data_IF_858812369876
#
_entry.id   IF_858812369876
#
_cell.length_a   1.000
_cell.length_b   1.000
_cell.length_c   1.000
_cell.angle_alpha   90.00
_cell.angle_beta   90.00
_cell.angle_gamma   90.00
#
_symmetry.space_group_name_H-M   'P 1'
#
loop_
_entity.id
_entity.type
_entity.pdbx_description
1 polymer ?
#
# COMPACT_ATOMS: atom_id res chain seq x y z
N UNK A 1 30.43 -39.80 -2.07
CA UNK A 1 29.33 -38.20 -1.03
C UNK A 1 27.97 -38.50 -1.68
N UNK A 2 27.15 -38.73 -0.99
CA UNK A 2 25.56 -38.67 -1.78
C UNK A 2 25.19 -37.36 -1.74
N UNK A 3 24.66 -36.50 -3.08
CA UNK A 3 24.15 -35.30 -3.14
C UNK A 3 22.98 -35.02 -1.99
N UNK A 4 23.08 -34.01 -1.81
CA UNK A 4 21.70 -33.05 -0.79
C UNK A 4 20.86 -33.48 -1.95
N UNK A 5 19.80 -34.02 -1.69
CA UNK A 5 18.14 -33.57 -2.49
C UNK A 5 17.89 -32.19 -2.28
N UNK A 6 18.15 -31.18 -3.16
CA UNK A 6 17.49 -29.92 -3.12
C UNK A 6 15.63 -30.02 -3.47
N UNK A 7 15.23 -30.14 -1.62
CA UNK A 7 13.85 -29.50 -2.18
C UNK A 7 13.35 -28.53 -2.83
N UNK A 8 12.69 -28.51 -3.79
CA UNK A 8 11.99 -27.06 -4.57
C UNK A 8 10.78 -26.94 -3.72
N UNK A 9 11.44 -25.61 -3.42
CA UNK A 9 10.43 -24.42 -3.07
C UNK A 9 9.29 -24.36 -3.47
N UNK A 10 8.10 -24.92 -3.11
CA UNK A 10 6.44 -24.23 -3.65
C UNK A 10 6.77 -23.08 -4.61
N UNK A 11 6.18 -23.11 -6.03
CA UNK A 11 6.04 -22.10 -6.16
C UNK A 11 4.75 -20.94 -5.69
N UNK A 12 5.45 -19.89 -5.24
CA UNK A 12 4.11 -18.41 -4.20
C UNK A 12 2.66 -18.51 -5.08
N UNK A 13 1.93 -18.32 -4.31
CA UNK A 13 0.60 -17.61 -4.99
C UNK A 13 1.18 -16.45 -5.54
N UNK A 14 0.37 -16.32 -6.94
CA UNK A 14 0.67 -14.47 -7.22
C UNK A 14 -0.37 -13.41 -6.14
N UNK A 15 -0.01 -12.29 -6.60
CA UNK A 15 -0.88 -11.33 -5.79
C UNK A 15 -2.23 -11.24 -7.36
N UNK A 16 -3.41 -11.08 -6.72
CA UNK A 16 -4.57 -11.49 -7.90
C UNK A 16 -5.10 -10.29 -7.87
N UNK A 17 -5.07 -9.38 -8.61
CA UNK A 17 -5.18 -8.56 -9.39
C UNK A 17 -7.00 -8.29 -9.89
N UNK A 18 -7.35 -9.72 -9.95
CA UNK A 18 -8.62 -9.76 -10.49
C UNK A 18 -9.83 -9.57 -9.48
N UNK A 19 -9.55 -9.17 -8.38
CA UNK A 19 -10.07 -8.63 -7.10
C UNK A 19 -11.13 -7.77 -6.99
N UNK A 20 -12.44 -7.43 -6.74
CA UNK A 20 -12.80 -5.97 -6.79
C UNK A 20 -12.63 -5.47 -5.37
N UNK A 21 -11.17 -5.01 -5.26
CA UNK A 21 -10.59 -4.95 -4.18
C UNK A 21 -11.51 -3.51 -3.23
N UNK A 22 -11.93 -2.53 -4.26
CA UNK A 22 -12.56 -1.52 -3.70
C UNK A 22 -14.00 -1.67 -2.79
N UNK A 23 -14.80 -2.58 -3.23
CA UNK A 23 -15.95 -3.54 -2.74
C UNK A 23 -15.80 -4.38 -1.81
N UNK A 24 -14.20 -4.81 -1.32
CA UNK A 24 -13.79 -5.98 -0.38
C UNK A 24 -13.34 -5.49 0.67
N UNK A 25 -13.91 -5.68 1.92
CA UNK A 25 -13.47 -5.65 3.27
C UNK A 25 -12.41 -6.50 3.67
N UNK A 26 -11.20 -6.40 3.07
CA UNK A 26 -10.30 -7.50 3.12
C UNK A 26 -9.87 -7.84 4.70
N UNK A 27 -10.45 -6.96 5.70
CA UNK A 27 -10.11 -6.65 7.31
C UNK A 27 -11.36 -8.11 7.73
N UNK A 28 -12.43 -8.16 7.27
CA UNK A 28 -13.67 -9.23 7.41
C UNK A 28 -13.67 -10.56 6.44
N UNK A 29 -12.46 -10.71 5.63
CA UNK A 29 -12.17 -11.42 4.64
C UNK A 29 -10.82 -11.97 4.03
N UNK A 30 -9.80 -12.38 5.25
CA UNK A 30 -8.13 -12.32 4.66
C UNK A 30 -8.07 -13.42 4.05
N UNK A 31 -8.96 -14.20 4.23
CA UNK A 31 -8.84 -15.20 2.82
C UNK A 31 -8.74 -15.35 1.50
N UNK A 32 -8.99 -13.72 1.32
CA UNK A 32 -8.50 -13.52 -0.10
C UNK A 32 -7.10 -12.33 -0.39
N UNK A 33 -6.88 -12.37 0.83
CA UNK A 33 -5.36 -11.53 0.69
C UNK A 33 -4.16 -12.37 0.50
N UNK A 34 -3.51 -11.67 -0.44
CA UNK A 34 -2.64 -12.61 -1.01
C UNK A 34 -1.29 -11.65 -0.34
N UNK A 35 0.23 -11.89 0.35
CA UNK A 35 1.19 -11.00 0.37
C UNK A 35 1.73 -11.08 -0.76
N UNK A 36 1.86 -9.80 -1.83
CA UNK A 36 2.18 -9.06 -2.44
C UNK A 36 4.00 -9.02 -2.60
N UNK A 37 4.71 -9.25 -3.20
CA UNK A 37 5.98 -8.10 -3.43
C UNK A 37 5.99 -7.01 -3.61
N UNK A 38 6.73 -6.57 -2.64
CA UNK A 38 7.41 -5.15 -2.23
C UNK A 38 6.00 -4.18 -1.85
N UNK A 39 5.25 -3.50 -2.57
CA UNK A 39 4.31 -2.38 -2.46
C UNK A 39 3.23 -3.51 -3.13
N UNK A 40 2.86 -4.25 -3.99
CA UNK A 40 1.58 -4.57 -4.46
C UNK A 40 0.82 -4.93 -3.79
N UNK A 41 -0.45 -4.13 -3.83
CA UNK A 41 -1.79 -3.98 -3.59
C UNK A 41 -2.25 -2.65 -1.82
N UNK A 42 -0.61 -2.06 -2.26
CA UNK A 42 -0.81 -0.95 -1.39
C UNK A 42 -1.66 -0.22 -1.60
N UNK A 43 -2.29 0.77 -2.74
CA UNK A 43 -3.02 1.62 -3.21
C UNK A 43 -4.54 0.72 -3.70
N UNK A 44 -4.45 -0.49 -3.13
CA UNK A 44 -5.69 -1.14 -3.53
C UNK A 44 -6.55 -1.62 -2.24
N UNK A 45 -6.13 -2.50 -1.51
CA UNK A 45 -6.71 -3.59 -0.39
C UNK A 45 -6.86 -2.02 0.84
N UNK A 46 -8.84 -2.55 0.64
CA UNK A 46 -9.88 -1.79 1.58
C UNK A 46 -9.87 -2.72 3.08
N UNK A 47 -10.18 -1.88 4.24
CA UNK A 47 -10.18 -0.55 4.46
C UNK A 47 -8.85 -0.13 4.83
N UNK A 48 -7.85 -0.74 4.53
CA UNK A 48 -6.56 -0.32 5.10
C UNK A 48 -5.78 0.85 4.04
N UNK A 49 -6.11 0.78 2.77
CA UNK A 49 -5.81 2.22 2.01
C UNK A 49 -6.54 3.69 2.37
N UNK A 50 -7.89 2.90 2.96
CA UNK A 50 -8.56 4.53 3.04
C UNK A 50 -8.09 4.74 4.78
N UNK A 51 -7.81 3.73 5.40
CA UNK A 51 -6.94 4.31 6.91
C UNK A 51 -5.69 4.77 6.21
N UNK A 52 -4.89 4.34 5.67
CA UNK A 52 -3.52 4.55 6.08
C UNK A 52 -3.10 5.84 4.90
N UNK A 53 -3.48 5.88 3.42
CA UNK A 53 -3.31 7.17 2.61
C UNK A 53 -3.23 8.27 3.07
N UNK A 54 -4.47 8.49 4.02
CA UNK A 54 -4.18 9.86 4.68
C UNK A 54 -2.53 10.31 5.66
N UNK A 55 -2.36 9.54 6.26
CA UNK A 55 -1.11 9.82 7.04
C UNK A 55 0.40 9.88 6.38
N UNK A 56 0.19 9.32 5.33
CA UNK A 56 1.41 8.91 4.16
C UNK A 56 1.40 9.97 3.58
N UNK A 57 2.89 10.61 3.88
CA UNK A 57 3.40 12.13 3.35
C UNK A 57 4.70 12.06 3.33
N UNK A 58 5.63 12.59 2.58
CA UNK A 58 6.99 12.92 2.47
C UNK A 58 7.93 14.26 1.87
N UNK A 59 7.10 15.38 1.50
CA UNK A 59 7.39 16.52 1.41
C UNK A 59 8.67 17.03 1.48
N UNK A 60 9.31 16.88 3.10
CA UNK A 60 10.06 17.53 3.73
C UNK A 60 11.02 16.37 5.07
N UNK A 61 11.67 16.28 5.32
CA UNK A 61 11.91 14.98 6.43
C UNK A 61 11.23 15.44 7.59
N UNK A 62 10.84 16.51 8.30
CA UNK A 62 9.64 16.96 9.25
C UNK A 62 8.48 16.19 9.06
N UNK A 63 8.14 16.54 7.95
CA UNK A 63 6.76 16.14 6.99
C UNK A 63 7.10 14.43 7.28
N UNK A 64 8.11 13.49 6.78
CA UNK A 64 8.48 12.46 6.27
C UNK A 64 8.54 11.86 7.93
N UNK A 65 8.96 12.44 8.80
CA UNK A 65 9.19 11.87 10.29
C UNK A 65 7.71 11.85 11.09
N UNK A 66 6.93 13.06 10.84
CA UNK A 66 5.66 12.80 11.24
C UNK A 66 4.74 11.69 10.80
N UNK A 67 5.05 11.48 9.46
CA UNK A 67 3.95 10.78 8.34
C UNK A 67 4.56 9.13 9.13
N UNK A 68 5.80 9.31 9.26
CA UNK A 68 6.79 7.60 9.24
C UNK A 68 5.85 7.19 10.78
N UNK A 69 5.65 8.23 11.49
CA UNK A 69 5.53 8.01 12.75
C UNK A 69 4.05 7.63 13.13
N UNK A 70 3.31 8.22 12.35
CA UNK A 70 1.66 8.05 12.15
C UNK A 70 1.20 6.67 11.91
N UNK A 71 2.30 6.26 10.99
CA UNK A 71 2.56 5.15 10.24
C UNK A 71 2.68 3.95 10.98
N UNK A 72 3.68 4.35 12.16
CA UNK A 72 4.45 3.20 12.92
C UNK A 72 3.59 2.99 14.00
N UNK A 73 2.72 3.91 14.19
CA UNK A 73 1.28 4.05 15.13
C UNK A 73 -0.07 3.18 14.86
N UNK A 74 -0.17 3.62 13.86
CA UNK A 74 -1.12 2.98 12.94
C UNK A 74 -0.76 0.88 12.91
N UNK A 75 0.72 0.81 12.72
CA UNK A 75 1.12 -0.42 13.16
C UNK A 75 1.05 -1.25 14.07
N UNK A 76 1.36 -0.42 14.98
CA UNK A 76 1.04 -0.70 16.86
C UNK A 76 -0.13 -0.80 17.15
N UNK A 77 -1.14 -0.51 16.61
CA UNK A 77 -2.61 -0.99 16.52
C UNK A 77 -2.91 -2.11 15.88
N UNK A 78 -2.92 -2.23 15.14
CA UNK A 78 -2.92 -3.68 14.16
C UNK A 78 -2.27 -4.26 15.07
N UNK A 79 -1.36 -4.38 15.09
CA UNK A 79 -0.32 -5.29 16.07
C UNK A 79 -1.29 -5.71 17.30
N UNK A 80 -1.53 -4.81 18.26
CA UNK A 80 -2.49 -4.91 19.48
C UNK A 80 -3.56 -6.30 18.58
N UNK A 81 -4.41 -5.42 17.65
CA UNK A 81 -5.63 -6.33 17.51
C UNK A 81 -5.23 -7.46 16.58
N UNK A 82 -3.91 -7.78 16.56
CA UNK A 82 -3.81 -8.98 15.66
C UNK A 82 -4.38 -8.95 14.15
N UNK A 83 -3.88 -7.95 13.75
CA UNK A 83 -4.70 -7.77 12.26
C UNK A 83 -3.47 -7.33 11.50
N UNK A 84 -3.09 -9.02 11.44
CA UNK A 84 -2.07 -9.18 10.12
C UNK A 84 -2.22 -8.29 8.69
N UNK A 85 -2.96 -8.07 8.00
CA UNK A 85 -3.60 -7.26 6.68
C UNK A 85 -3.01 -5.64 6.90
N UNK A 86 -3.88 -5.22 8.28
CA UNK A 86 -3.39 -4.61 8.51
C UNK A 86 -1.98 -3.67 9.12
N UNK A 87 -1.05 -4.90 9.67
CA UNK A 87 0.24 -4.87 9.91
C UNK A 87 0.87 -4.61 8.64
N UNK A 88 0.42 -5.47 7.87
CA UNK A 88 1.05 -6.05 6.28
C UNK A 88 1.01 -4.57 5.45
N UNK A 89 -0.12 -3.93 5.09
CA UNK A 89 -0.26 -3.12 4.66
C UNK A 89 0.36 -1.92 5.01
N UNK A 90 0.71 -1.21 6.17
CA UNK A 90 1.30 -0.29 7.16
C UNK A 90 2.99 -0.52 6.64
N UNK A 91 3.40 -1.50 6.56
CA UNK A 91 4.43 -2.00 6.57
C UNK A 91 5.34 -1.50 4.80
N UNK A 92 3.90 -1.78 3.99
CA UNK A 92 3.84 -1.56 2.61
C UNK A 92 3.73 0.00 2.69
N UNK A 93 2.85 0.78 3.21
CA UNK A 93 2.96 2.31 2.81
C UNK A 93 4.30 2.84 3.35
N UNK A 94 4.57 2.16 4.67
CA UNK A 94 6.09 3.06 4.74
C UNK A 94 7.35 2.42 3.85
N UNK A 95 7.26 1.51 3.56
CA UNK A 95 8.02 1.05 1.85
C UNK A 95 8.08 1.94 1.23
N UNK A 96 6.76 1.99 0.42
CA UNK A 96 6.34 3.38 -0.49
C UNK A 96 7.13 4.51 -0.30
N UNK A 97 6.74 4.84 0.96
CA UNK A 97 7.33 6.06 1.41
C UNK A 97 8.86 6.15 1.12
N UNK A 98 9.56 5.29 1.50
CA UNK A 98 11.14 4.95 0.87
C UNK A 98 11.29 4.80 -0.82
N UNK A 99 10.31 4.58 -0.87
CA UNK A 99 10.94 4.20 -2.72
C UNK A 99 10.32 5.62 -3.60
N UNK A 100 9.61 6.19 -2.99
CA UNK A 100 9.06 7.15 -3.53
C UNK A 100 10.13 8.51 -3.09
N UNK A 101 10.39 8.79 -1.83
CA UNK A 101 11.07 9.99 -1.80
C UNK A 101 12.36 9.65 -2.48
N UNK A 102 12.86 8.16 -2.31
CA UNK A 102 14.07 7.63 -3.32
C UNK A 102 13.69 8.28 -5.00
N UNK A 103 12.81 8.48 -5.18
CA UNK A 103 12.73 8.17 -6.61
C UNK A 103 13.15 9.45 -6.88
N UNK A 104 12.23 10.33 -6.09
CA UNK A 104 12.46 11.96 -5.94
C UNK A 104 13.72 12.43 -5.80
N UNK A 105 14.45 11.99 -5.17
CA UNK A 105 15.81 12.08 -4.95
C UNK A 105 16.92 12.11 -5.94
N UNK A 106 16.50 11.11 -6.74
CA UNK A 106 17.44 10.39 -7.87
C UNK A 106 16.84 11.02 -9.20
N UNK A 107 15.00 11.59 -9.01
CA UNK A 107 14.79 12.08 -10.65
C UNK A 107 14.26 13.01 -10.61
N UNK A 108 14.42 14.45 -11.12
CA UNK A 108 14.03 15.63 -11.13
C UNK A 108 12.54 15.55 -11.31
N UNK A 109 11.54 15.80 -10.83
CA UNK A 109 9.88 15.99 -10.65
C UNK A 109 9.87 14.92 -10.51
N UNK A 110 10.15 13.34 -9.89
CA UNK A 110 10.26 12.10 -10.12
C UNK A 110 9.97 11.66 -11.34
N UNK A 111 10.12 12.02 -12.31
CA UNK A 111 9.95 11.45 -13.78
C UNK A 111 11.23 10.58 -13.64
N UNK A 112 10.89 9.23 -14.08
CA UNK A 112 11.85 8.61 -14.43
C UNK A 112 11.97 8.29 -15.58
N UNK A 113 10.81 8.28 -16.65
CA UNK A 113 10.61 7.72 -18.15
C UNK A 113 10.52 9.02 -18.54
N UNK A 114 10.73 9.80 -19.85
CA UNK A 114 10.61 10.72 -20.79
C UNK A 114 9.30 10.07 -21.19
N UNK A 115 8.70 11.44 -21.51
CA UNK A 115 7.21 10.90 -22.31
C UNK A 115 7.15 10.52 -23.69
N UNK A 116 8.71 10.54 -24.21
CA UNK A 116 8.48 9.73 -25.65
C UNK A 116 8.64 8.25 -25.72
N UNK A 117 8.03 7.76 -26.49
CA UNK A 117 7.97 5.70 -26.60
C UNK A 117 9.15 6.19 -28.23
N UNK A 118 9.82 5.35 -28.30
CA UNK A 118 10.52 5.08 -29.53
C UNK A 118 9.85 3.58 -30.47
N UNK A 119 10.12 3.97 -31.67
CA UNK A 119 9.41 3.09 -32.29
C UNK A 119 9.31 0.82 -32.15
N UNK A 120 10.18 0.66 -30.81
CA UNK A 120 10.18 -0.81 -30.46
C UNK A 120 9.17 -0.62 -29.23
N UNK A 121 8.88 0.75 -28.59
CA UNK A 121 7.22 0.32 -27.72
C UNK A 121 8.45 0.76 -26.25
N UNK A 122 9.68 1.22 -26.15
CA UNK A 122 10.67 1.35 -24.98
C UNK A 122 10.51 3.02 -24.96
N UNK A 123 10.24 3.35 -23.46
CA UNK A 123 10.62 4.62 -23.04
C UNK A 123 11.66 4.76 -22.33
N UNK A 124 12.10 6.16 -23.56
CA UNK A 124 13.69 6.83 -22.71
C UNK A 124 13.58 6.96 -21.43
N UNK A 125 14.67 6.96 -20.97
CA UNK A 125 15.09 7.03 -19.23
C UNK A 125 15.57 8.46 -19.17
N UNK A 126 14.70 8.83 -18.39
CA UNK A 126 15.59 10.12 -17.97
C UNK A 126 17.01 9.92 -17.93
N UNK A 127 17.70 11.46 -17.87
CA UNK A 127 18.94 11.27 -17.15
C UNK A 127 19.09 11.72 -15.91
N UNK A 128 19.83 10.82 -14.81
CA UNK A 128 19.88 11.16 -13.16
C UNK A 128 20.46 12.74 -13.11
N UNK A 129 19.44 13.19 -12.40
CA UNK A 129 20.23 14.24 -11.62
C UNK A 129 21.27 14.18 -10.34
N UNK A 130 21.87 15.08 -10.25
CA UNK A 130 22.42 15.35 -8.55
C UNK A 130 21.63 14.79 -7.69
N UNK A 131 21.54 14.32 -6.66
CA UNK A 131 20.97 13.55 -5.58
C UNK A 131 19.84 14.92 -4.81
N UNK A 132 18.87 15.11 -4.58
CA UNK A 132 18.34 16.16 -4.00
C UNK A 132 18.15 15.18 -2.40
N UNK A 133 19.11 16.31 -1.64
CA UNK A 133 19.37 15.89 -0.35
C UNK A 133 18.08 15.68 0.65
N UNK A 134 16.80 16.87 0.66
CA UNK A 134 15.81 16.93 1.23
C UNK A 134 14.59 15.50 1.59
N UNK A 135 14.47 14.93 -0.33
CA UNK A 135 14.15 13.63 -0.40
C UNK A 135 14.97 12.41 -0.21
N UNK A 136 16.68 12.86 -0.14
CA UNK A 136 17.27 11.40 0.28
C UNK A 136 17.28 11.36 1.63
N UNK A 137 17.31 12.44 2.40
CA UNK A 137 16.83 12.07 3.81
C UNK A 137 15.33 11.56 4.32
N UNK A 138 14.38 12.41 3.70
CA UNK A 138 12.28 12.00 3.97
C UNK A 138 12.90 10.07 3.54
N UNK A 139 13.79 9.97 2.85
CA UNK A 139 13.78 8.46 2.20
C UNK A 139 14.21 7.71 3.27
N UNK A 140 15.72 8.08 3.83
CA UNK A 140 16.31 7.44 5.15
C UNK A 140 15.33 7.19 6.27
N UNK A 141 14.39 8.07 6.54
CA UNK A 141 13.67 8.62 7.88
C UNK A 141 12.77 7.00 7.48
N UNK A 142 11.96 7.30 6.57
CA UNK A 142 10.88 5.91 5.69
C UNK A 142 11.59 4.70 6.68
N UNK A 143 13.22 4.82 6.03
CA UNK A 143 13.73 3.53 5.88
C UNK A 143 13.95 3.10 7.62
N UNK A 144 14.44 3.78 8.24
CA UNK A 144 14.66 3.32 9.83
C UNK A 144 13.29 2.66 10.49
N UNK A 145 12.04 3.20 9.79
CA UNK A 145 10.95 2.94 10.53
C UNK A 145 10.57 1.51 9.84
N UNK A 146 10.61 1.05 8.31
CA UNK A 146 10.73 0.30 7.83
C UNK A 146 11.65 -0.75 8.53
N UNK A 147 12.88 -0.84 8.52
CA UNK A 147 14.12 -1.83 9.27
C UNK A 147 13.10 -2.03 10.52
N UNK A 148 12.64 -1.80 11.56
CA UNK A 148 11.70 -1.64 12.45
C UNK A 148 10.51 -2.82 12.27
N UNK A 149 9.86 -2.23 11.49
CA UNK A 149 8.54 -2.69 11.47
C UNK A 149 8.39 -4.06 10.64
N UNK A 150 9.90 -4.43 10.06
CA UNK A 150 9.74 -5.88 8.84
C UNK A 150 10.67 -6.77 10.39
N UNK A 151 11.34 -5.92 11.25
CA UNK A 151 12.50 -7.20 12.22
C UNK A 151 10.95 -7.41 13.63
N UNK A 152 9.91 -7.08 13.45
CA UNK A 152 8.61 -7.11 14.37
C UNK A 152 8.54 -8.99 14.35
N UNK A 153 8.61 -9.81 15.52
CA UNK A 153 8.23 -10.57 15.88
C UNK A 153 7.37 -11.02 15.50
N UNK A 154 6.13 -10.37 16.57
CA UNK A 154 5.32 -11.26 16.11
C UNK A 154 4.52 -10.73 14.54
N UNK A 155 4.58 -9.99 13.43
CA UNK A 155 4.65 -9.47 12.59
C UNK A 155 5.26 -10.46 11.72
N UNK A 156 6.36 -10.88 11.42
CA UNK A 156 6.92 -12.34 11.21
C UNK A 156 6.29 -13.74 11.03
N UNK A 157 5.95 -13.67 12.57
CA UNK A 157 5.23 -15.25 12.37
C UNK A 157 3.33 -15.07 12.01
N UNK A 158 3.17 -13.76 12.30
CA UNK A 158 1.90 -13.75 11.22
C UNK A 158 1.77 -13.89 10.16
N UNK A 159 2.63 -13.43 9.24
CA UNK A 159 2.78 -13.20 7.90
C UNK A 159 2.95 -14.93 7.34
N UNK A 160 4.15 -15.51 8.47
CA UNK A 160 3.91 -16.80 8.10
C UNK A 160 2.86 -17.68 8.46
N UNK A 161 2.10 -17.64 9.51
CA UNK A 161 0.95 -18.30 9.93
C UNK A 161 0.09 -18.01 8.58
N UNK A 162 -0.54 -16.84 8.00
CA UNK A 162 -1.40 -16.42 7.03
C UNK A 162 -0.88 -16.97 5.61
N UNK A 163 0.23 -16.87 5.66
CA UNK A 163 0.77 -17.87 4.04
C UNK A 163 0.39 -19.44 4.00
N UNK A 164 0.79 -19.77 5.59
CA UNK A 164 0.47 -21.56 5.67
C UNK A 164 -1.16 -21.77 5.59
N UNK A 165 -1.91 -20.91 6.06
CA UNK A 165 -3.14 -21.34 6.10
C UNK A 165 -3.70 -20.93 4.62
N UNK A 166 -3.68 -19.70 3.87
CA UNK A 166 -4.29 -19.22 2.80
C UNK A 166 -3.67 -19.55 1.11
N UNK A 167 -2.38 -19.50 1.37
CA UNK A 167 -1.37 -19.49 0.20
C UNK A 167 -0.69 -21.18 -0.05
N UNK A 168 -0.77 -21.66 0.94
CA UNK A 168 -0.05 -23.23 0.87
C UNK A 168 -1.04 -23.74 -0.26
N UNK A 169 -2.10 -23.88 0.51
CA UNK A 169 -3.21 -25.02 -0.24
C UNK A 169 -3.89 -24.92 -1.58
N UNK A 170 -3.66 -23.37 -2.06
CA UNK A 170 -4.00 -23.42 -3.64
C UNK A 170 -2.90 -23.90 -4.34
N UNK A 171 -1.66 -23.98 -3.99
CA UNK A 171 -0.73 -24.30 -5.10
C UNK A 171 -1.11 -26.18 -5.09
N UNK A 172 -2.43 -26.72 -4.43
CA UNK A 172 -3.09 -28.19 -4.68
C UNK A 172 -4.22 -28.22 -5.30
N UNK A 173 -4.82 -27.56 -4.86
CA UNK A 173 -6.46 -27.63 -5.50
C UNK A 173 -7.07 -26.37 -5.71
N UNK A 174 -8.04 -26.17 -6.86
CA UNK A 174 -9.45 -25.30 -7.14
C UNK A 174 -9.93 -26.15 -8.18
N UNK A 175 -10.23 -27.44 -7.93
CA UNK A 175 -11.32 -27.96 -8.65
C UNK A 175 -12.52 -27.27 -8.36
N UNK A 176 -13.54 -26.36 -8.63
CA UNK A 176 -14.66 -25.81 -7.99
C UNK A 176 -15.71 -26.48 -8.58
N UNK A 177 -16.11 -27.56 -7.72
CA UNK A 177 -17.21 -27.99 -7.22
C UNK A 177 -18.36 -27.15 -8.58
N UNK A 178 -18.85 -28.05 -9.75
CA UNK A 178 -19.79 -27.67 -10.55
C UNK A 178 -21.35 -26.72 -10.38
N UNK A 179 -21.69 -26.63 -9.13
CA UNK A 179 -22.97 -25.84 -8.56
C UNK A 179 -22.44 -24.50 -8.41
N UNK A 180 -21.36 -23.93 -7.91
CA UNK A 180 -21.07 -22.40 -8.38
C UNK A 180 -21.20 -21.63 -9.37
N UNK A 181 -20.64 -22.35 -10.55
CA UNK A 181 -20.29 -21.57 -11.74
C UNK A 181 -21.78 -21.35 -11.96
N UNK A 182 -23.20 -21.92 -12.10
CA UNK A 182 -24.66 -21.56 -12.15
C UNK A 182 -25.30 -20.45 -11.71
N UNK A 183 -24.85 -20.15 -10.58
CA UNK A 183 -25.08 -19.06 -10.21
C UNK A 183 -23.90 -17.79 -10.52
N UNK A 184 -23.66 -17.66 -11.44
CA UNK A 184 -22.63 -16.35 -11.91
C UNK A 184 -23.24 -16.36 -13.21
N UNK A 185 -23.22 -17.01 -13.83
CA UNK A 185 -23.74 -17.55 -15.20
C UNK A 185 -25.24 -16.83 -15.49
N UNK A 186 -25.80 -16.67 -14.57
CA UNK A 186 -27.61 -16.10 -14.66
C UNK A 186 -27.49 -14.58 -15.03
N UNK A 187 -26.70 -14.02 -13.86
CA UNK A 187 -26.52 -12.50 -13.83
C UNK A 187 -25.39 -11.91 -15.43
N UNK A 188 -24.87 -12.45 -16.00
CA UNK A 188 -24.57 -12.07 -16.87
C UNK A 188 -24.89 -11.74 -18.66
N UNK A 189 -26.15 -12.73 -18.70
CA UNK A 189 -26.70 -12.11 -19.82
C UNK A 189 -27.82 -11.15 -20.00
N UNK A 190 -27.70 -10.01 -18.84
CA UNK A 190 -27.86 -8.82 -18.75
C UNK A 190 -27.51 -7.51 -18.91
N UNK A 191 -26.11 -7.63 -19.44
CA UNK A 191 -25.97 -6.65 -19.77
C UNK A 191 -24.49 -6.57 -20.52
N UNK A 192 -24.68 -7.37 -21.64
CA UNK A 192 -24.17 -7.63 -23.43
C UNK A 192 -25.01 -6.45 -24.09
N UNK A 193 -25.19 -5.70 -23.88
CA UNK A 193 -25.25 -4.47 -24.49
C UNK A 193 -24.88 -2.92 -24.43
N UNK A 194 -23.92 -2.70 -24.14
CA UNK A 194 -23.17 -1.26 -24.67
C UNK A 194 -21.52 -1.87 -25.23
N UNK A 195 -21.12 -1.75 -25.88
CA UNK A 195 -19.91 -2.14 -26.92
C UNK A 195 -19.09 -0.57 -27.21
N UNK A 196 -17.64 -0.76 -27.09
CA UNK A 196 -16.89 0.32 -27.79
C UNK A 196 -16.04 1.50 -26.47
N UNK A 197 -15.42 1.49 -25.46
CA UNK A 197 -14.52 2.74 -25.46
C UNK A 197 -13.18 2.33 -25.43
N UNK A 198 -11.97 2.77 -25.60
CA UNK A 198 -10.78 2.33 -25.75
C UNK A 198 -10.22 2.44 -24.53
N UNK A 199 -8.83 1.40 -24.43
CA UNK A 199 -8.20 0.98 -23.09
C UNK A 199 -7.60 2.34 -23.00
N UNK A 200 -8.23 2.92 -21.63
CA UNK A 200 -7.69 3.63 -20.52
C UNK A 200 -6.72 3.19 -19.79
N UNK A 201 -5.17 2.93 -20.37
CA UNK A 201 -4.63 3.04 -19.58
C UNK A 201 -3.92 3.44 -17.87
N UNK A 202 -4.40 2.76 -16.97
CA UNK A 202 -4.33 3.33 -15.64
C UNK A 202 -3.21 4.66 -14.75
N UNK A 203 -3.62 5.74 -15.49
CA UNK A 203 -3.17 6.88 -15.05
C UNK A 203 -3.39 6.94 -13.40
N UNK A 204 -1.72 6.31 -12.97
CA UNK A 204 -1.95 6.57 -11.75
C UNK A 204 -2.01 8.32 -11.48
N UNK A 205 -2.67 9.08 -11.28
CA UNK A 205 -2.57 10.29 -10.75
C UNK A 205 -1.59 10.87 -10.46
N UNK A 206 -0.52 11.52 -11.12
CA UNK A 206 -0.04 12.09 -10.93
C UNK A 206 -0.02 13.04 -9.75
N UNK A 207 0.55 13.16 -8.52
CA UNK A 207 -0.01 13.96 -7.28
C UNK A 207 1.04 15.18 -7.87
N UNK A 208 1.10 16.07 -8.34
CA UNK A 208 1.99 17.07 -8.70
C UNK A 208 2.00 17.97 -7.79
N UNK A 209 2.96 18.67 -7.73
CA UNK A 209 3.06 19.73 -6.63
C UNK A 209 1.88 20.73 -6.31
N UNK A 210 1.39 20.28 -6.97
CA UNK A 210 -0.21 21.30 -6.84
C UNK A 210 -1.30 20.72 -5.84
N UNK A 211 -1.40 19.30 -5.84
CA UNK A 211 -2.56 18.23 -5.56
C UNK A 211 -2.33 18.29 -3.92
N UNK A 212 -1.66 19.10 -3.50
CA UNK A 212 -1.16 19.04 -2.18
C UNK A 212 -1.76 19.60 -1.32
N UNK A 213 -2.16 21.23 -1.84
CA UNK A 213 -3.09 22.11 -1.35
C UNK A 213 -4.83 21.56 -1.07
N UNK A 214 -5.43 20.49 -1.91
CA UNK A 214 -6.51 20.42 -1.78
C UNK A 214 -7.07 18.54 -0.71
N UNK A 215 -6.22 18.72 0.51
CA UNK A 215 -6.36 17.97 1.49
C UNK A 215 -6.77 19.11 2.44
N UNK A 216 -8.13 18.68 2.86
CA UNK A 216 -8.49 19.54 3.90
C UNK A 216 -7.99 19.52 5.24
N UNK A 217 -7.38 20.57 5.71
CA UNK A 217 -6.54 20.74 6.89
C UNK A 217 -7.87 19.70 8.31
N UNK A 218 -7.38 19.14 8.85
CA UNK A 218 -8.39 17.87 9.98
C UNK A 218 -8.92 19.79 11.00
N UNK A 219 -10.07 19.75 10.97
CA UNK A 219 -10.81 20.98 11.66
C UNK A 219 -10.77 20.66 12.95
N UNK A 220 -9.60 21.02 13.48
CA UNK A 220 -9.29 21.33 14.86
C UNK A 220 -10.69 21.47 15.93
N UNK A 221 -11.16 20.21 16.77
CA UNK A 221 -11.69 20.29 17.71
C UNK A 221 -11.70 21.36 18.63
N UNK A 222 -12.87 22.07 18.80
CA UNK A 222 -13.63 22.88 19.41
C UNK A 222 -12.99 23.32 20.61
N UNK A 223 -11.62 23.71 20.75
CA UNK A 223 -11.13 24.48 22.27
C UNK A 223 -12.01 24.87 23.38
N UNK A 224 -12.63 24.59 23.97
CA UNK A 224 -13.27 24.85 24.83
C UNK A 224 -12.53 25.81 25.78
N UNK A 225 -12.97 26.90 25.66
CA UNK A 225 -12.43 28.85 26.78
C UNK A 225 -13.46 28.42 28.16
N UNK A 226 -12.44 27.62 29.07
CA UNK A 226 -12.92 27.69 30.48
C UNK A 226 -12.88 28.85 30.51
N UNK A 227 -13.95 29.76 30.98
CA UNK A 227 -13.92 31.38 31.88
C UNK A 227 -13.59 31.26 33.05
N UNK A 228 -12.71 32.09 33.08
CA UNK A 228 -11.86 32.30 34.29
C UNK A 228 -13.14 33.53 35.08
N UNK A 229 -13.47 33.14 36.65
CA UNK A 229 -14.15 34.04 37.10
C UNK A 229 -12.94 34.75 38.17
N UNK A 230 -13.19 36.14 37.78
CA UNK A 230 -12.78 36.99 38.77
C UNK A 230 -13.32 37.07 39.88
N UNK A 231 -13.10 36.40 41.09
CA UNK A 231 -13.58 37.17 42.26
C UNK A 231 -12.99 38.42 42.79
N UNK A 232 -13.79 39.30 43.31
CA UNK A 232 -13.54 41.02 43.43
C UNK A 232 -13.71 40.78 44.94
N UNK A 233 -12.40 41.09 45.28
CA UNK A 233 -12.05 41.94 46.81
C UNK A 233 -12.28 43.56 47.08
N UNK A 234 -12.31 43.66 47.71
CA UNK A 234 -13.07 45.03 48.12
C UNK A 234 -13.84 46.37 47.29
#
# INVERSE_FOLDING_TARGET
>A
MPRVATVKKAARAKFDYSLDFPHVNMRASPHLYRIGIGEQGVLSVEPYKSELLPLWRFKTPDVARESSQLLKEAFDKYKVERDFIGMDMTRKFIQMGVTRARRYANWPGGKKYAGTIDAKGKRETVVKGPENPIKAESARIFGEVLATVKDDDLYQKLAAEHKDQYERQDAGKVVMSGKEKEAIGKRSQASQKIKHEPEVDSVNPQVTDEDDERIPEPTNARRTRSRKTTVKDE
#
